data_IF_141447659626
#
_entry.id   IF_141447659626
#
_cell.length_a   1.000
_cell.length_b   1.000
_cell.length_c   1.000
_cell.angle_alpha   90.00
_cell.angle_beta   90.00
_cell.angle_gamma   90.00
#
_symmetry.space_group_name_H-M   'P 1'
#
loop_
_entity.id
_entity.type
_entity.pdbx_description
1 polymer ?
#
# COMPACT_ATOMS: atom_id res chain seq x y z
N UNK A 1 -20.09 -21.87 18.17
CA UNK A 1 -20.19 -21.85 16.69
C UNK A 1 -19.57 -20.41 16.27
N UNK A 2 -19.37 -19.28 16.83
CA UNK A 2 -18.62 -18.14 16.55
C UNK A 2 -17.16 -18.95 15.45
N UNK A 3 -15.87 -19.38 16.35
CA UNK A 3 -15.00 -20.10 15.92
C UNK A 3 -15.69 -20.92 14.39
N UNK A 4 -16.63 -21.81 14.34
CA UNK A 4 -16.66 -22.64 13.38
C UNK A 4 -17.02 -21.73 11.79
N UNK A 5 -18.14 -20.32 12.26
CA UNK A 5 -18.46 -19.72 10.88
C UNK A 5 -17.10 -18.77 10.72
N UNK A 6 -15.99 -18.66 11.78
CA UNK A 6 -15.04 -17.77 11.25
C UNK A 6 -13.97 -18.65 10.50
N UNK A 7 -13.71 -20.18 11.07
CA UNK A 7 -13.00 -21.08 9.90
C UNK A 7 -13.87 -21.81 8.59
N UNK A 8 -15.10 -21.14 9.01
CA UNK A 8 -15.92 -21.69 7.54
C UNK A 8 -15.38 -20.36 6.53
N UNK A 9 -15.37 -19.29 7.34
CA UNK A 9 -15.36 -18.24 6.12
C UNK A 9 -13.69 -18.02 5.87
N UNK A 10 -13.10 -18.20 6.76
CA UNK A 10 -11.25 -18.45 6.14
C UNK A 10 -11.32 -19.31 5.62
N UNK A 11 -11.76 -20.34 5.42
CA UNK A 11 -11.61 -21.78 4.20
C UNK A 11 -12.18 -21.02 3.07
N UNK A 12 -13.54 -20.55 3.25
CA UNK A 12 -14.32 -19.70 1.83
C UNK A 12 -13.47 -18.50 1.29
N UNK A 13 -12.62 -17.67 2.10
CA UNK A 13 -11.92 -16.68 1.47
C UNK A 13 -10.63 -17.37 1.01
N UNK A 14 -10.05 -18.21 1.65
CA UNK A 14 -9.02 -18.92 1.23
C UNK A 14 -9.26 -19.87 -0.36
N UNK A 15 -9.78 -20.24 -0.44
CA UNK A 15 -11.08 -20.43 -1.76
C UNK A 15 -11.07 -19.09 -2.58
N UNK A 16 -11.36 -17.97 -2.13
CA UNK A 16 -11.74 -17.24 -3.27
C UNK A 16 -10.29 -15.97 -3.42
N UNK A 17 -9.42 -16.10 -2.29
CA UNK A 17 -7.77 -15.41 -2.45
C UNK A 17 -7.38 -16.71 -3.78
N UNK A 18 -7.48 -17.91 -3.45
CA UNK A 18 -6.64 -18.79 -4.51
C UNK A 18 -7.43 -18.44 -6.07
N UNK A 19 -8.38 -17.84 -6.00
CA UNK A 19 -8.76 -18.03 -7.44
C UNK A 19 -9.81 -19.16 -7.95
N UNK A 20 -10.45 -19.97 -6.96
CA UNK A 20 -11.26 -20.84 -6.86
C UNK A 20 -12.88 -20.61 -6.97
N UNK A 21 -12.99 -19.49 -6.66
CA UNK A 21 -13.91 -18.88 -5.89
C UNK A 21 -13.99 -17.48 -6.93
N UNK A 22 -15.03 -17.27 -7.80
CA UNK A 22 -14.99 -15.81 -8.86
C UNK A 22 -15.86 -14.97 -7.43
N UNK A 23 -15.48 -13.46 -7.25
CA UNK A 23 -15.57 -12.38 -6.76
C UNK A 23 -17.03 -11.80 -7.46
N UNK A 24 -17.42 -12.48 -8.84
CA UNK A 24 -18.41 -11.39 -9.66
C UNK A 24 -19.52 -12.27 -9.17
N UNK A 25 -20.15 -13.03 -7.95
CA UNK A 25 -21.43 -13.26 -7.63
C UNK A 25 -21.69 -12.26 -6.99
N UNK A 26 -22.86 -10.97 -6.39
CA UNK A 26 -23.14 -10.34 -5.28
C UNK A 26 -23.51 -10.94 -4.23
N UNK A 27 -23.42 -12.22 -3.31
CA UNK A 27 -23.68 -12.83 -2.84
C UNK A 27 -22.37 -12.92 -2.08
N UNK A 28 -21.22 -13.46 -3.04
CA UNK A 28 -19.69 -13.91 -2.40
C UNK A 28 -19.34 -12.81 -2.39
N UNK A 29 -19.68 -10.95 -3.24
CA UNK A 29 -19.14 -9.92 -2.71
C UNK A 29 -19.31 -9.53 -1.43
N UNK A 30 -20.69 -9.39 -0.78
CA UNK A 30 -21.44 -8.93 0.28
C UNK A 30 -20.77 -9.59 1.64
N UNK A 31 -20.58 -11.55 1.15
CA UNK A 31 -19.99 -12.00 2.26
C UNK A 31 -18.51 -11.49 2.62
N UNK A 32 -18.27 -11.34 1.46
CA UNK A 32 -16.51 -11.27 1.81
C UNK A 32 -16.39 -9.59 2.10
N UNK A 33 -17.11 -8.71 1.95
CA UNK A 33 -17.73 -7.51 2.35
C UNK A 33 -17.46 -7.34 3.57
N UNK A 34 -18.67 -8.62 4.03
CA UNK A 34 -18.81 -8.39 5.39
C UNK A 34 -18.11 -8.87 6.72
N UNK A 35 -17.10 -10.07 5.88
CA UNK A 35 -16.18 -11.00 7.08
C UNK A 35 -15.18 -9.50 6.65
N UNK A 36 -14.91 -9.24 6.28
CA UNK A 36 -14.14 -7.53 5.87
C UNK A 36 -13.80 -6.50 6.95
N UNK A 37 -15.03 -6.17 6.95
CA UNK A 37 -15.74 -5.54 8.12
C UNK A 37 -15.33 -5.92 9.54
N UNK A 38 -16.02 -7.17 9.59
CA UNK A 38 -15.72 -8.12 10.42
C UNK A 38 -14.33 -7.98 11.38
N UNK A 39 -13.82 -8.59 10.52
CA UNK A 39 -12.29 -8.73 10.45
C UNK A 39 -11.86 -7.17 11.18
N UNK A 40 -11.90 -6.38 10.05
CA UNK A 40 -11.31 -4.63 10.23
C UNK A 40 -11.58 -3.81 11.38
N UNK A 41 -13.22 -4.89 11.93
CA UNK A 41 -13.35 -4.29 13.40
C UNK A 41 -11.95 -4.34 14.78
N UNK A 42 -11.90 -5.69 14.62
CA UNK A 42 -11.26 -6.83 15.70
C UNK A 42 -10.13 -6.58 15.35
N UNK A 43 -9.32 -6.28 14.37
CA UNK A 43 -7.67 -6.38 14.09
C UNK A 43 -7.36 -5.32 15.11
N UNK A 44 -6.41 -5.48 16.00
CA UNK A 44 -5.14 -4.32 16.43
C UNK A 44 -4.46 -3.48 15.43
N UNK A 45 -4.23 -2.80 15.65
CA UNK A 45 -3.09 -1.31 14.64
C UNK A 45 -2.25 -1.16 15.27
N UNK A 46 -1.53 -0.79 14.79
CA UNK A 46 -0.40 -0.66 15.81
C UNK A 46 0.68 0.15 14.50
N UNK A 47 0.89 1.52 15.34
CA UNK A 47 1.92 2.52 14.44
C UNK A 47 3.47 2.03 15.04
N UNK A 48 4.08 1.42 14.15
CA UNK A 48 5.35 0.71 13.90
C UNK A 48 5.87 1.62 13.61
N UNK A 49 5.93 3.38 12.68
CA UNK A 49 6.94 4.18 12.33
C UNK A 49 6.07 5.60 12.64
N UNK A 50 6.00 6.38 13.73
CA UNK A 50 5.61 7.37 13.80
C UNK A 50 5.80 8.49 12.68
N UNK A 51 4.85 9.28 12.73
CA UNK A 51 4.67 10.65 11.89
C UNK A 51 3.48 11.23 12.10
N UNK A 52 3.16 12.42 11.45
CA UNK A 52 1.91 13.06 11.23
C UNK A 52 1.45 13.44 9.50
N UNK A 53 -0.11 13.49 10.01
CA UNK A 53 -0.82 13.37 8.01
C UNK A 53 0.17 14.81 7.28
N UNK A 54 0.36 14.98 6.04
CA UNK A 54 0.42 16.28 5.34
C UNK A 54 -0.39 17.43 6.12
N UNK A 55 -0.33 18.18 6.03
CA UNK A 55 -0.55 19.72 6.80
C UNK A 55 -1.40 20.36 6.01
N UNK A 56 -2.65 21.01 6.09
CA UNK A 56 -3.55 21.61 4.96
C UNK A 56 -4.95 20.84 4.20
N UNK A 57 -4.94 19.32 4.40
CA UNK A 57 -5.64 18.49 3.89
C UNK A 57 -6.74 18.39 4.83
N UNK A 58 -6.25 18.01 5.95
CA UNK A 58 -7.60 17.26 6.97
C UNK A 58 -7.53 18.82 8.03
N UNK A 59 -8.79 19.46 7.93
CA UNK A 59 -8.78 20.50 8.91
C UNK A 59 -9.64 20.10 10.21
N UNK A 60 -9.41 20.85 11.32
CA UNK A 60 -10.10 20.72 12.53
C UNK A 60 -11.23 19.92 12.87
N UNK A 61 -12.37 20.36 12.17
CA UNK A 61 -13.63 19.97 11.96
C UNK A 61 -13.65 18.60 11.03
N UNK A 62 -12.68 18.01 9.97
CA UNK A 62 -12.50 16.38 9.73
C UNK A 62 -11.82 15.56 10.89
N UNK A 63 -10.51 16.23 11.72
CA UNK A 63 -10.31 15.92 12.79
C UNK A 63 -11.55 15.34 13.64
N UNK A 64 -12.22 16.36 14.12
CA UNK A 64 -13.38 16.23 15.04
C UNK A 64 -14.18 14.73 14.74
N UNK A 65 -14.44 14.71 13.05
CA UNK A 65 -15.63 14.26 12.72
C UNK A 65 -15.39 12.71 12.19
N UNK A 66 -13.84 12.51 12.45
CA UNK A 66 -13.09 11.00 12.53
C UNK A 66 -13.14 11.45 13.84
N UNK A 67 -12.81 11.73 15.02
CA UNK A 67 -13.20 11.32 16.29
C UNK A 67 -14.42 11.11 17.03
N UNK A 68 -15.51 11.72 16.75
CA UNK A 68 -16.90 11.19 16.90
C UNK A 68 -17.29 10.01 16.00
N UNK A 69 -16.41 9.54 14.80
CA UNK A 69 -17.18 8.64 14.32
C UNK A 69 -17.93 9.08 12.61
N UNK A 70 -18.26 10.03 12.69
CA UNK A 70 -18.68 11.08 11.47
C UNK A 70 -18.30 10.74 10.38
N UNK A 71 -17.99 9.37 9.65
CA UNK A 71 -17.50 9.49 8.12
C UNK A 71 -18.64 8.18 7.18
N UNK A 72 -18.37 8.38 6.06
CA UNK A 72 -18.95 7.52 5.14
C UNK A 72 -17.42 7.18 4.31
N UNK A 73 -17.70 5.48 4.27
CA UNK A 73 -17.07 4.75 3.49
C UNK A 73 -17.37 4.59 1.88
N UNK A 74 -16.37 4.99 0.88
CA UNK A 74 -16.86 4.74 -0.50
C UNK A 74 -16.41 3.68 -1.04
N UNK A 75 -17.15 2.92 -1.96
CA UNK A 75 -16.32 1.85 -3.04
C UNK A 75 -16.35 3.26 -4.56
N UNK A 76 -15.09 2.71 -4.98
CA UNK A 76 -14.85 3.45 -6.00
C UNK A 76 -15.92 3.76 -7.31
N UNK A 77 -16.35 2.82 -7.27
CA UNK A 77 -17.90 2.34 -7.92
C UNK A 77 -19.20 3.78 -7.80
N UNK A 78 -18.91 3.83 -6.46
CA UNK A 78 -19.82 4.86 -5.90
C UNK A 78 -19.67 5.79 -5.68
N UNK A 79 -18.64 6.66 -6.04
CA UNK A 79 -18.03 8.03 -6.56
C UNK A 79 -18.59 8.70 -7.16
N UNK A 80 -19.05 8.22 -8.22
CA UNK A 80 -19.83 9.28 -9.57
C UNK A 80 -20.93 9.67 -9.09
N UNK A 81 -21.68 8.44 -8.18
CA UNK A 81 -23.30 9.62 -8.04
C UNK A 81 -23.09 9.87 -6.26
N UNK A 82 -21.94 10.19 -5.75
CA UNK A 82 -22.03 10.38 -4.38
C UNK A 82 -22.21 11.89 -4.18
N UNK A 83 -23.18 12.14 -3.51
CA UNK A 83 -23.30 13.61 -2.61
C UNK A 83 -22.65 13.29 -1.19
N UNK A 84 -21.80 15.04 -1.43
CA UNK A 84 -21.35 15.16 0.04
C UNK A 84 -22.52 15.26 1.31
N UNK A 85 -22.70 14.25 2.47
CA UNK A 85 -23.27 14.55 3.64
C UNK A 85 -22.94 15.53 4.30
N UNK A 86 -23.24 16.80 4.26
CA UNK A 86 -23.16 17.67 5.79
C UNK A 86 -22.96 17.06 6.90
N UNK A 87 -21.28 17.41 7.48
CA UNK A 87 -21.26 17.12 8.83
C UNK A 87 -20.10 15.26 8.93
N UNK A 88 -19.60 14.57 7.75
CA UNK A 88 -19.23 13.52 7.72
C UNK A 88 -18.35 13.92 6.64
N UNK A 89 -16.59 13.07 7.06
CA UNK A 89 -16.17 12.63 6.22
C UNK A 89 -15.68 11.60 5.29
N UNK A 90 -16.09 11.99 4.14
CA UNK A 90 -15.83 10.91 3.04
C UNK A 90 -14.61 9.72 2.73
N UNK A 91 -14.30 8.68 2.91
CA UNK A 91 -13.00 7.98 2.80
C UNK A 91 -13.32 6.72 1.47
N UNK A 92 -12.75 6.92 0.57
CA UNK A 92 -12.68 6.10 -1.09
C UNK A 92 -11.57 5.06 -0.57
N UNK A 93 -11.94 3.98 -0.75
CA UNK A 93 -11.39 2.61 -1.26
C UNK A 93 -11.19 2.17 -2.59
N UNK A 94 -10.43 2.27 -3.18
CA UNK A 94 -9.58 1.56 -4.42
C UNK A 94 -9.28 0.34 -4.15
N UNK A 95 -10.35 -0.58 -4.45
CA UNK A 95 -10.02 -1.50 -4.56
C UNK A 95 -9.20 -2.43 -5.59
N UNK A 96 -8.51 -3.36 -5.60
CA UNK A 96 -8.40 -4.51 -6.71
C UNK A 96 -8.45 -4.32 -8.01
N UNK A 97 -9.92 -4.68 -8.10
CA UNK A 97 -10.63 -4.77 -9.18
C UNK A 97 -10.57 -3.26 -9.89
N UNK A 98 -10.86 -2.05 -9.24
CA UNK A 98 -10.55 -0.72 -10.13
C UNK A 98 -9.92 -0.81 -11.29
N UNK A 99 -10.54 0.21 -11.74
CA UNK A 99 -9.80 0.46 -13.61
C UNK A 99 -10.44 1.95 -13.84
N UNK A 100 -9.72 2.74 -14.43
CA UNK A 100 -9.88 3.99 -15.13
C UNK A 100 -10.09 5.09 -14.27
N UNK A 101 -8.30 4.80 -13.56
CA UNK A 101 -8.35 5.52 -12.18
C UNK A 101 -8.01 6.68 -13.06
N UNK A 102 -8.03 7.65 -13.95
CA UNK A 102 -8.38 9.03 -14.81
C UNK A 102 -9.67 9.22 -14.17
N UNK A 103 -10.71 8.75 -14.35
CA UNK A 103 -11.86 9.06 -14.49
C UNK A 103 -12.07 9.21 -12.12
N UNK A 104 -11.40 8.04 -11.83
CA UNK A 104 -11.73 7.97 -9.74
C UNK A 104 -11.04 9.20 -9.33
N UNK A 105 -9.47 10.02 -10.12
CA UNK A 105 -8.80 11.38 -9.87
C UNK A 105 -9.79 12.50 -10.08
N UNK A 106 -10.43 12.66 -11.13
CA UNK A 106 -11.17 13.71 -11.47
C UNK A 106 -12.38 13.70 -10.54
N UNK A 107 -12.97 12.16 -10.40
CA UNK A 107 -14.40 12.26 -9.09
C UNK A 107 -13.65 12.68 -7.86
N UNK A 108 -13.02 12.60 -7.81
CA UNK A 108 -12.38 12.42 -6.06
C UNK A 108 -12.08 14.31 -6.18
N UNK A 109 -11.60 15.08 -7.28
CA UNK A 109 -11.65 16.32 -6.91
C UNK A 109 -12.91 16.78 -7.44
N UNK A 110 -14.05 16.49 -7.96
CA UNK A 110 -15.23 17.06 -8.20
C UNK A 110 -15.56 16.87 -6.87
N UNK A 111 -15.71 16.01 -6.29
CA UNK A 111 -16.73 15.24 -4.75
C UNK A 111 -16.35 15.67 -3.98
N UNK A 112 -14.55 16.73 -3.66
CA UNK A 112 -13.72 17.20 -2.69
C UNK A 112 -13.50 15.98 -1.46
N UNK A 113 -13.33 14.76 -2.03
CA UNK A 113 -12.86 13.61 -1.46
C UNK A 113 -11.34 13.50 -0.18
N UNK A 114 -11.40 14.22 0.70
CA UNK A 114 -10.40 14.11 1.54
C UNK A 114 -9.39 13.04 1.86
N UNK A 115 -9.80 11.56 1.68
CA UNK A 115 -9.00 10.71 1.75
C UNK A 115 -9.19 9.50 0.64
N UNK A 116 -8.14 9.28 0.37
CA UNK A 116 -8.54 7.98 -0.83
C UNK A 116 -7.19 6.89 -0.47
N UNK A 117 -7.90 5.68 0.04
CA UNK A 117 -7.11 4.24 0.34
C UNK A 117 -6.99 3.39 -1.21
N UNK A 118 -5.33 3.65 -1.45
CA UNK A 118 -5.28 2.53 -2.95
C UNK A 118 -4.70 1.31 -2.77
N UNK A 119 -5.13 0.47 -3.64
CA UNK A 119 -4.57 -1.00 -3.74
C UNK A 119 -3.80 -1.26 -4.56
N UNK A 120 -2.73 -1.98 -5.19
CA UNK A 120 -1.53 -2.02 -5.96
C UNK A 120 -1.89 -1.33 -7.37
N UNK A 121 -3.24 -1.66 -7.99
CA UNK A 121 -3.40 -1.25 -9.46
C UNK A 121 -3.03 0.30 -9.45
N UNK A 122 -4.00 1.28 -8.85
CA UNK A 122 -3.87 2.80 -8.60
C UNK A 122 -2.73 3.08 -8.17
N UNK A 123 -1.73 2.60 -6.96
CA UNK A 123 0.01 2.77 -6.84
C UNK A 123 0.72 2.77 -7.98
N UNK A 124 0.27 1.74 -8.65
CA UNK A 124 1.01 1.26 -9.95
C UNK A 124 1.18 2.26 -10.93
N UNK A 125 -0.31 2.77 -11.15
CA UNK A 125 -0.77 3.64 -11.85
C UNK A 125 -0.09 5.11 -11.90
N UNK A 126 0.06 5.17 -10.90
CA UNK A 126 0.74 6.67 -10.25
C UNK A 126 2.16 6.82 -10.79
N UNK A 127 2.78 5.62 -11.41
CA UNK A 127 4.09 5.46 -11.60
C UNK A 127 4.17 5.85 -13.27
N UNK A 128 3.14 5.90 -13.74
CA UNK A 128 3.28 6.19 -15.63
C UNK A 128 2.96 7.72 -15.43
N UNK A 129 3.55 8.16 -17.03
CA UNK A 129 3.11 9.82 -17.14
C UNK A 129 2.17 10.17 -16.60
N UNK A 130 0.39 9.81 -17.00
CA UNK A 130 -0.47 10.07 -16.77
C UNK A 130 -1.13 10.19 -15.21
N UNK A 131 -0.69 8.92 -14.62
CA UNK A 131 -0.79 8.49 -13.14
C UNK A 131 -0.13 9.43 -12.47
N UNK A 132 1.51 9.79 -12.94
CA UNK A 132 1.99 10.58 -12.06
C UNK A 132 1.21 12.37 -11.97
N UNK A 133 0.96 13.18 -13.67
CA UNK A 133 -0.08 14.05 -13.28
C UNK A 133 -1.16 13.87 -12.37
N UNK A 134 -2.13 12.86 -12.50
CA UNK A 134 -2.99 12.36 -11.43
C UNK A 134 -2.83 12.89 -10.11
N UNK A 135 -1.87 11.74 -9.53
CA UNK A 135 -0.96 12.11 -8.33
C UNK A 135 -0.89 13.37 -8.07
N UNK A 136 -0.08 14.04 -8.35
CA UNK A 136 0.16 15.79 -8.28
C UNK A 136 -1.26 16.30 -7.87
N UNK A 137 -2.23 16.34 -8.84
CA UNK A 137 -3.33 16.94 -8.71
C UNK A 137 -4.41 16.19 -7.47
N UNK A 138 -4.14 15.37 -7.07
CA UNK A 138 -4.62 14.61 -5.71
C UNK A 138 -3.73 14.65 -4.77
N UNK A 139 -2.76 15.19 -4.84
CA UNK A 139 -1.59 15.55 -3.53
C UNK A 139 -2.01 17.01 -2.92
N UNK A 140 -2.32 17.99 -3.79
CA UNK A 140 -2.72 19.19 -2.75
C UNK A 140 -4.25 19.47 -2.40
N UNK A 141 -4.73 17.91 -2.73
CA UNK A 141 -6.28 17.99 -1.98
C UNK A 141 -6.89 16.42 -0.91
N UNK A 142 -6.03 15.87 -1.30
CA UNK A 142 -6.47 14.57 -0.67
C UNK A 142 -4.96 13.58 -0.15
N UNK A 143 -5.78 13.04 1.31
CA UNK A 143 -4.16 12.33 2.14
C UNK A 143 -4.60 10.94 1.36
N UNK A 144 -3.44 10.63 0.81
CA UNK A 144 -3.11 9.52 -0.13
C UNK A 144 -2.58 8.11 1.10
N UNK A 145 -3.30 7.25 1.29
CA UNK A 145 -3.08 6.27 1.87
C UNK A 145 -2.99 4.83 0.98
N UNK A 146 -1.78 4.03 1.34
CA UNK A 146 -1.39 2.98 0.83
C UNK A 146 -1.31 1.47 1.53
N UNK A 147 -2.25 1.02 0.84
CA UNK A 147 -1.89 -0.58 1.38
C UNK A 147 -1.02 -1.31 0.89
N UNK A 148 0.35 -0.97 1.37
CA UNK A 148 1.65 -1.60 1.29
C UNK A 148 1.58 -3.10 1.57
N UNK A 149 1.50 -3.71 0.74
CA UNK A 149 1.23 -5.95 1.22
C UNK A 149 2.83 -6.02 0.34
N UNK A 150 3.60 -5.81 -0.18
CA UNK A 150 4.58 -6.49 -0.93
C UNK A 150 5.27 -5.67 -1.60
N UNK A 151 6.77 -6.24 -2.19
CA UNK A 151 7.85 -5.68 -2.67
C UNK A 151 7.25 -4.72 -3.82
N UNK A 152 6.06 -5.29 -4.08
CA UNK A 152 5.45 -4.27 -5.62
C UNK A 152 5.04 -2.38 -5.78
N UNK A 153 4.74 -2.56 -4.01
CA UNK A 153 4.82 -1.66 -3.43
C UNK A 153 5.69 -0.28 -3.13
N UNK A 154 7.31 -1.18 -3.65
CA UNK A 154 8.42 -0.01 -3.22
C UNK A 154 8.59 1.15 -3.99
N UNK A 155 8.30 1.30 -5.00
CA UNK A 155 8.17 2.32 -6.02
C UNK A 155 6.98 3.76 -5.21
N UNK A 156 6.57 3.10 -4.45
CA UNK A 156 5.23 4.26 -3.83
C UNK A 156 6.31 5.20 -2.53
N UNK A 157 6.78 4.44 -2.31
CA UNK A 157 7.77 5.21 -1.34
C UNK A 157 8.93 6.49 -1.63
N UNK A 158 9.18 6.87 -2.71
CA UNK A 158 9.39 7.92 -3.63
C UNK A 158 8.57 8.55 -3.85
N UNK A 159 7.08 8.61 -4.12
CA UNK A 159 5.89 9.35 -3.94
C UNK A 159 5.14 9.88 -2.72
N UNK A 160 5.98 9.71 -1.65
CA UNK A 160 5.80 10.03 -0.60
C UNK A 160 3.93 10.00 -0.09
N UNK A 161 3.78 8.95 0.00
CA UNK A 161 2.57 8.55 0.51
C UNK A 161 1.69 9.32 2.28
N UNK A 162 0.65 9.54 2.32
CA UNK A 162 0.63 10.67 3.41
C UNK A 162 0.19 9.23 4.75
N UNK A 163 0.11 7.95 4.59
CA UNK A 163 0.11 6.90 5.35
C UNK A 163 0.26 5.83 4.68
N UNK A 164 0.67 4.88 5.25
CA UNK A 164 0.98 3.31 4.84
C UNK A 164 0.53 2.64 6.16
N UNK A 165 -0.66 1.78 4.85
CA UNK A 165 -1.14 0.27 5.91
C UNK A 165 -0.63 -0.39 5.78
N UNK A 166 0.28 -1.64 6.30
CA UNK A 166 1.03 -2.46 6.29
C UNK A 166 0.33 -3.74 6.91
N UNK A 167 0.03 -4.64 5.81
CA UNK A 167 -0.18 -5.92 6.77
C UNK A 167 0.63 -6.99 6.75
N UNK A 168 0.60 -7.27 8.23
CA UNK A 168 1.99 -7.87 8.41
C UNK A 168 1.68 -9.43 8.99
N UNK A 169 2.53 -10.36 8.28
CA UNK A 169 2.59 -11.33 8.95
C UNK A 169 3.95 -12.13 8.97
N UNK A 170 4.21 -12.31 10.65
CA UNK A 170 5.56 -12.91 10.72
C UNK A 170 7.07 -12.04 10.63
N UNK A 171 6.62 -10.83 10.83
CA UNK A 171 7.35 -10.04 10.30
C UNK A 171 7.73 -9.59 9.01
N UNK A 172 6.83 -10.09 7.93
CA UNK A 172 6.61 -9.91 6.36
C UNK A 172 5.26 -9.12 6.18
N UNK A 173 5.39 -8.16 5.48
CA UNK A 173 4.50 -7.39 4.28
C UNK A 173 4.68 -8.33 2.83
N UNK A 174 3.33 -9.01 2.72
CA UNK A 174 3.37 -10.28 1.84
C UNK A 174 1.91 -10.21 1.20
N UNK A 175 2.22 -10.68 -0.20
CA UNK A 175 1.26 -10.34 -0.76
C UNK A 175 0.35 -11.80 -0.83
N UNK A 176 -0.79 -12.18 -1.19
CA UNK A 176 -1.95 -13.41 -1.27
C UNK A 176 -0.87 -14.42 -2.07
N UNK A 177 -0.77 -13.62 -3.48
CA UNK A 177 -0.06 -14.25 -4.82
C UNK A 177 1.52 -14.08 -5.32
N UNK A 178 2.01 -12.85 -4.64
CA UNK A 178 3.02 -12.43 -5.47
C UNK A 178 4.41 -12.94 -4.80
N UNK A 179 5.18 -13.46 -4.94
CA UNK A 179 6.12 -13.81 -4.67
C UNK A 179 6.87 -12.51 -4.83
N UNK A 180 7.17 -11.50 -3.41
CA UNK A 180 7.52 -10.16 -2.83
C UNK A 180 7.87 -9.89 -1.40
N UNK A 181 7.40 -10.49 -0.98
CA UNK A 181 7.10 -9.93 0.39
C UNK A 181 9.04 -9.44 0.91
N UNK A 182 8.53 -8.38 1.46
CA UNK A 182 9.45 -7.41 2.52
C UNK A 182 9.36 -7.31 3.78
N UNK A 183 10.73 -7.20 4.04
CA UNK A 183 10.46 -7.46 5.44
C UNK A 183 10.20 -5.99 6.14
N UNK A 184 9.35 -5.81 7.13
CA UNK A 184 9.02 -4.59 8.07
C UNK A 184 10.28 -4.21 8.40
N UNK A 185 10.81 -4.85 9.26
CA UNK A 185 12.34 -4.04 9.81
C UNK A 185 12.97 -3.50 8.04
N UNK A 186 13.20 -4.17 7.15
CA UNK A 186 13.94 -3.58 6.17
C UNK A 186 13.07 -1.76 5.30
N UNK A 187 11.31 -1.78 5.62
CA UNK A 187 10.49 -0.85 5.34
C UNK A 187 10.93 0.36 6.41
N UNK A 188 11.24 -0.11 7.82
CA UNK A 188 11.64 0.88 8.68
C UNK A 188 13.22 1.53 8.47
N UNK A 189 13.81 0.40 8.39
CA UNK A 189 15.28 0.52 7.93
C UNK A 189 15.37 2.11 6.26
N UNK A 190 14.41 1.68 5.36
CA UNK A 190 14.67 2.78 4.04
C UNK A 190 13.61 4.06 4.32
N UNK A 191 12.81 3.85 5.37
CA UNK A 191 11.64 4.91 5.43
C UNK A 191 12.79 6.21 6.09
N UNK A 192 13.48 5.12 7.57
CA UNK A 192 14.61 6.27 8.32
C UNK A 192 15.67 6.81 7.71
N UNK A 193 16.46 6.12 7.07
CA UNK A 193 17.69 6.08 5.96
C UNK A 193 17.28 7.13 5.08
N UNK A 194 16.77 7.39 3.88
CA UNK A 194 15.62 8.22 3.28
C UNK A 194 14.82 9.49 3.83
N UNK A 195 15.33 9.23 5.07
CA UNK A 195 13.76 10.48 6.12
C UNK A 195 12.26 10.69 5.24
N UNK A 196 12.39 9.87 5.12
CA UNK A 196 10.43 9.73 4.28
C UNK A 196 9.52 9.51 5.65
N UNK A 197 9.12 10.98 5.75
CA UNK A 197 8.16 11.13 6.93
C UNK A 197 6.99 10.63 6.47
N UNK A 198 6.70 9.17 6.79
CA UNK A 198 5.61 8.61 6.63
C UNK A 198 5.02 7.86 7.59
N UNK A 199 3.91 7.75 7.99
CA UNK A 199 3.54 7.31 9.31
C UNK A 199 3.12 5.80 8.54
N UNK A 200 3.39 4.59 9.46
CA UNK A 200 3.27 3.38 8.94
C UNK A 200 2.30 2.52 10.50
N UNK A 201 1.04 2.30 9.67
CA UNK A 201 0.01 1.86 10.87
C UNK A 201 0.36 0.34 10.55
N UNK A 202 0.85 -1.05 10.89
CA UNK A 202 0.47 -2.66 11.31
C UNK A 202 -0.98 -2.92 11.23
N UNK A 203 -1.07 -3.71 10.52
CA UNK A 203 -2.30 -4.39 10.63
C UNK A 203 -1.66 -5.69 11.01
N UNK A 204 -2.94 -7.47 11.26
CA UNK A 204 -2.12 -8.38 10.92
C UNK A 204 -2.74 -8.78 9.74
N UNK A 205 -2.07 -9.76 9.05
CA UNK A 205 -2.71 -9.83 7.31
C UNK A 205 -3.86 -10.76 7.13
N UNK A 206 -4.48 -11.17 8.28
CA UNK A 206 -6.06 -11.69 8.15
C UNK A 206 -6.88 -10.69 8.48
N UNK A 207 -6.58 -9.51 9.18
CA UNK A 207 -7.42 -8.40 9.29
C UNK A 207 -7.60 -7.00 8.77
N UNK A 208 -7.00 -7.91 7.01
CA UNK A 208 -6.88 -6.73 5.94
C UNK A 208 -7.72 -7.20 4.94
N UNK A 209 -8.80 -7.43 4.69
CA UNK A 209 -9.45 -7.71 3.49
C UNK A 209 -8.98 -6.58 1.99
N UNK A 210 -8.69 -6.95 1.03
CA UNK A 210 -8.97 -5.56 0.25
C UNK A 210 -10.37 -5.28 -0.53
N UNK A 211 -11.33 -5.36 0.13
CA UNK A 211 -12.79 -5.05 -0.08
C UNK A 211 -12.91 -3.22 0.61
N UNK A 212 -14.10 -2.88 0.32
CA UNK A 212 -14.12 -1.35 0.43
C UNK A 212 -14.66 -1.34 1.93
N UNK A 213 -15.26 -1.94 2.60
CA UNK A 213 -15.30 -2.26 3.80
C UNK A 213 -14.76 -2.45 4.83
N UNK A 214 -13.50 -3.23 4.61
CA UNK A 214 -12.48 -3.34 5.55
C UNK A 214 -11.20 -2.31 5.38
N UNK A 215 -10.66 -1.60 3.69
CA UNK A 215 -10.55 -0.75 3.64
C UNK A 215 -10.55 0.60 4.10
N UNK A 216 -11.26 0.86 4.07
CA UNK A 216 -12.13 1.68 4.87
C UNK A 216 -12.44 2.11 6.57
N UNK A 217 -12.45 1.15 6.33
CA UNK A 217 -12.82 1.00 8.22
C UNK A 217 -11.07 0.92 9.04
N UNK A 218 -10.39 0.21 8.01
CA UNK A 218 -8.30 0.18 8.65
C UNK A 218 -8.26 2.05 8.87
N UNK A 219 -8.86 2.28 7.60
CA UNK A 219 -7.92 3.50 7.16
C UNK A 219 -8.41 4.62 8.09
N UNK A 220 -9.84 4.12 8.82
CA UNK A 220 -10.35 5.61 9.62
C UNK A 220 -10.10 5.24 10.75
N UNK A 221 -9.30 4.10 11.51
CA UNK A 221 -8.72 3.72 12.51
C UNK A 221 -7.47 4.46 13.10
N UNK A 222 -6.60 3.77 11.28
CA UNK A 222 -5.50 4.20 11.13
C UNK A 222 -5.23 5.87 11.47
N UNK A 223 -5.98 6.52 10.81
CA UNK A 223 -6.10 8.05 11.02
C UNK A 223 -6.32 8.47 12.38
N UNK A 224 -6.97 7.95 12.91
CA UNK A 224 -7.39 7.86 14.47
C UNK A 224 -6.22 8.28 14.96
N UNK A 225 -5.40 7.08 14.72
CA UNK A 225 -4.14 6.84 15.73
C UNK A 225 -3.23 8.00 15.29
N UNK A 226 -2.86 8.10 14.18
CA UNK A 226 -1.77 8.90 13.66
C UNK A 226 -1.90 10.65 13.73
N UNK A 227 -3.03 10.97 13.71
CA UNK A 227 -3.78 12.45 13.74
C UNK A 227 -3.08 13.31 14.71
N UNK A 228 -2.59 12.58 15.64
CA UNK A 228 -1.77 13.08 16.84
C UNK A 228 -0.65 13.67 16.90
N UNK A 229 -0.08 13.28 15.84
CA UNK A 229 1.56 13.27 15.68
C UNK A 229 1.30 15.16 14.56
N UNK A 230 2.91 15.33 14.86
CA UNK A 230 3.49 16.83 14.48
C UNK A 230 2.73 16.83 12.69
N UNK A 231 2.01 17.64 12.09
CA UNK A 231 1.99 17.72 10.99
C UNK A 231 3.29 17.83 9.89
N UNK A 232 3.84 16.74 8.93
CA UNK A 232 4.47 16.84 8.28
C UNK A 232 4.76 17.71 7.05
N UNK A 233 5.55 18.22 6.77
CA UNK A 233 6.10 19.21 5.33
C UNK A 233 5.88 18.22 4.52
N UNK A 234 5.72 18.74 3.12
CA UNK A 234 5.10 17.77 2.05
C UNK A 234 6.81 17.98 0.82
N UNK A 235 7.44 16.82 0.51
CA UNK A 235 8.89 17.45 -0.60
C UNK A 235 7.73 16.31 -1.48
N UNK A 236 8.21 17.00 -2.95
CA UNK A 236 7.60 16.29 -3.94
C UNK A 236 9.02 15.24 -4.19
N UNK A 237 8.49 14.12 -4.56
CA UNK A 237 9.49 13.19 -5.46
C UNK A 237 9.28 13.08 -6.83
N UNK A 238 9.96 11.96 -7.20
CA UNK A 238 9.69 11.94 -8.89
C UNK A 238 9.27 10.52 -9.30
N UNK A 239 8.80 10.49 -10.81
CA UNK A 239 8.22 9.73 -11.67
C UNK A 239 9.71 9.65 -12.22
N UNK A 240 10.91 8.43 -12.79
CA UNK A 240 11.57 8.52 -13.73
C UNK A 240 11.28 7.65 -14.69
N UNK A 241 10.75 6.34 -14.24
CA UNK A 241 9.75 5.48 -15.29
C UNK A 241 8.76 4.55 -14.77
N UNK A 242 8.51 3.58 -15.71
CA UNK A 242 7.23 2.84 -14.96
C UNK A 242 7.80 2.04 -13.93
N UNK A 243 7.19 1.84 -12.79
CA UNK A 243 7.50 1.52 -11.09
C UNK A 243 8.73 2.06 -10.73
N UNK A 244 8.81 2.58 -11.47
CA UNK A 244 10.72 3.50 -10.93
C UNK A 244 10.44 4.69 -10.35
N UNK A 245 10.77 5.31 -9.29
CA UNK A 245 10.71 6.75 -8.86
C UNK A 245 12.07 7.19 -8.20
N UNK A 246 12.19 8.26 -8.02
CA UNK A 246 12.93 9.16 -6.64
C UNK A 246 12.71 9.33 -6.07
N UNK A 247 13.41 9.49 -4.84
CA UNK A 247 13.05 10.53 -3.58
C UNK A 247 14.37 10.91 -2.87
N UNK A 248 14.98 12.35 -3.20
CA UNK A 248 16.13 13.14 -2.50
C UNK A 248 17.34 12.08 -3.65
N UNK A 249 18.26 11.43 -3.04
CA UNK A 249 19.00 10.58 -4.03
C UNK A 249 18.78 8.94 -3.82
N UNK A 250 17.75 9.08 -2.85
CA UNK A 250 17.59 7.27 -3.45
C UNK A 250 16.43 7.26 -4.57
N UNK A 251 16.73 5.98 -5.50
CA UNK A 251 15.54 5.61 -6.16
C UNK A 251 14.71 4.28 -5.96
N UNK A 252 13.79 4.14 -5.97
CA UNK A 252 12.86 3.19 -5.36
C UNK A 252 12.53 2.00 -6.81
N UNK A 253 13.32 1.33 -7.04
CA UNK A 253 12.30 0.04 -8.48
C UNK A 253 11.80 -1.15 -8.23
N UNK A 254 10.58 -1.27 -8.77
CA UNK A 254 10.10 -2.69 -8.51
C UNK A 254 10.26 -2.97 -10.08
N UNK A 255 10.96 -4.40 -10.52
CA UNK A 255 11.27 -5.11 -11.93
C UNK A 255 10.48 -6.69 -11.84
N UNK A 256 9.08 -6.66 -12.36
CA UNK A 256 8.42 -7.64 -12.79
C UNK A 256 8.51 -8.13 -13.93
N UNK A 257 9.26 -7.49 -15.15
CA UNK A 257 9.74 -8.41 -16.37
C UNK A 257 11.13 -7.97 -16.41
N UNK A 258 12.23 -8.36 -17.00
CA UNK A 258 13.20 -8.40 -17.58
C UNK A 258 13.02 -7.94 -19.33
N UNK A 259 12.53 -8.71 -20.03
CA UNK A 259 12.73 -9.02 -21.39
C UNK A 259 12.01 -7.51 -22.15
N UNK A 260 13.12 -6.87 -22.95
CA UNK A 260 12.24 -5.57 -23.35
C UNK A 260 12.28 -4.43 -22.43
N UNK A 261 12.92 -5.01 -21.37
CA UNK A 261 12.85 -3.28 -20.47
C UNK A 261 14.42 -2.71 -21.59
N UNK A 262 14.41 -2.34 -21.79
CA UNK A 262 15.36 -0.96 -21.62
C UNK A 262 15.86 -0.57 -20.17
N UNK A 263 17.47 -0.81 -19.97
CA UNK A 263 17.87 -1.01 -18.99
C UNK A 263 18.92 0.79 -19.27
N UNK A 264 18.81 1.29 -20.43
CA UNK A 264 19.85 2.34 -20.32
C UNK A 264 19.39 3.81 -19.06
N UNK A 265 18.23 3.36 -18.36
CA UNK A 265 17.79 4.90 -18.05
C UNK A 265 18.83 4.46 -16.67
N UNK A 266 19.29 2.92 -16.36
CA UNK A 266 19.77 2.12 -15.15
C UNK A 266 21.34 3.16 -15.14
N UNK A 267 21.72 3.35 -16.26
CA UNK A 267 23.29 3.83 -16.68
C UNK A 267 23.04 5.30 -16.19
N UNK A 268 22.32 5.88 -17.20
CA UNK A 268 22.03 7.41 -16.25
C UNK A 268 21.77 7.71 -15.56
N UNK A 269 20.86 6.71 -14.26
CA UNK A 269 20.32 6.92 -12.76
C UNK A 269 21.41 7.83 -11.75
N UNK A 270 22.86 7.41 -12.21
CA UNK A 270 23.92 8.24 -11.47
C UNK A 270 23.99 9.47 -11.52
N UNK A 271 24.09 9.85 -13.50
CA UNK A 271 23.89 11.52 -13.84
C UNK A 271 22.40 11.62 -13.27
N UNK A 272 21.70 12.00 -12.77
CA UNK A 272 20.14 11.93 -12.01
C UNK A 272 20.27 12.36 -10.46
N UNK A 273 21.98 12.47 -10.58
CA UNK A 273 22.04 12.51 -8.99
C UNK A 273 21.26 11.29 -8.09
N UNK A 274 21.46 10.19 -8.01
CA UNK A 274 20.98 9.00 -7.66
C UNK A 274 22.60 8.77 -7.06
N UNK A 275 22.06 7.88 -5.54
CA UNK A 275 22.96 7.48 -5.21
C UNK A 275 23.02 6.02 -4.69
N UNK A 276 21.65 5.70 -4.55
CA UNK A 276 21.48 4.73 -3.81
C UNK A 276 19.83 3.94 -4.58
N UNK A 277 19.99 2.67 -4.78
CA UNK A 277 18.97 1.97 -5.71
C UNK A 277 18.49 1.07 -4.64
N UNK A 278 16.94 1.50 -3.74
CA UNK A 278 16.09 0.14 -3.72
C UNK A 278 15.42 -0.98 -4.49
N UNK A 279 15.44 -1.41 -4.86
CA UNK A 279 15.17 -2.98 -5.80
C UNK A 279 13.79 -4.16 -5.24
N UNK A 280 13.58 -4.02 -5.21
CA UNK A 280 12.00 -5.30 -5.59
C UNK A 280 12.14 -6.07 -6.83
N UNK A 281 11.69 -7.35 -7.10
CA UNK A 281 11.57 -8.23 -7.46
C UNK A 281 10.07 -8.91 -7.85
N UNK A 282 9.62 -9.01 -8.93
CA UNK A 282 8.96 -10.19 -8.85
C UNK A 282 9.29 -11.56 -9.45
N UNK A 283 9.50 -12.13 -8.31
CA UNK A 283 9.93 -13.79 -8.38
C UNK A 283 9.14 -14.42 -8.84
N UNK A 284 7.44 -14.44 -8.86
CA UNK A 284 7.20 -14.94 -9.98
C UNK A 284 7.59 -14.90 -11.31
N UNK A 285 8.36 -14.16 -11.86
CA UNK A 285 8.61 -13.66 -12.97
C UNK A 285 9.95 -13.35 -13.78
N UNK A 286 10.81 -13.25 -12.24
CA UNK A 286 12.15 -13.03 -12.32
C UNK A 286 12.52 -14.18 -11.63
N UNK A 287 13.88 -14.96 -12.21
CA UNK A 287 14.66 -15.87 -11.73
C UNK A 287 15.76 -15.38 -10.81
N UNK A 288 16.26 -15.80 -9.26
CA UNK A 288 17.39 -15.30 -8.74
C UNK A 288 18.41 -15.27 -9.57
N UNK A 289 19.14 -15.36 -10.24
CA UNK A 289 20.41 -15.09 -11.19
C UNK A 289 19.89 -14.26 -11.83
N UNK A 290 18.72 -14.29 -12.40
CA UNK A 290 18.79 -12.81 -13.26
C UNK A 290 18.39 -10.95 -12.34
N UNK A 291 18.30 -11.88 -11.02
CA UNK A 291 18.09 -10.44 -10.16
C UNK A 291 19.12 -10.10 -9.96
N UNK A 292 19.88 -11.19 -9.33
CA UNK A 292 21.67 -10.82 -9.50
C UNK A 292 22.12 -10.56 -10.46
N UNK A 293 22.39 -10.76 -11.75
CA UNK A 293 22.98 -10.24 -12.62
C UNK A 293 22.45 -8.67 -13.12
N UNK A 294 21.36 -8.45 -12.90
CA UNK A 294 20.63 -6.83 -12.50
C UNK A 294 21.07 -6.13 -11.46
N UNK A 295 21.36 -6.61 -10.50
CA UNK A 295 22.11 -6.17 -9.26
C UNK A 295 23.41 -5.80 -9.19
N UNK A 296 24.29 -6.67 -9.73
CA UNK A 296 25.46 -6.74 -10.29
C UNK A 296 26.02 -5.74 -11.04
N UNK A 297 25.03 -5.38 -12.26
CA UNK A 297 24.76 -3.95 -13.73
C UNK A 297 25.12 -3.12 -12.69
N UNK A 298 23.63 -2.84 -11.86
CA UNK A 298 23.54 -1.65 -10.82
C UNK A 298 24.87 -1.18 -10.23
N UNK A 299 25.28 -2.14 -9.23
CA UNK A 299 26.90 -2.16 -8.80
C UNK A 299 27.41 -1.67 -9.32
N UNK A 300 27.73 -2.33 -10.89
CA UNK A 300 29.14 -2.16 -11.72
C UNK A 300 28.81 -0.47 -12.33
N UNK A 301 27.66 0.41 -11.92
CA UNK A 301 27.43 1.67 -12.67
C UNK A 301 28.07 2.62 -10.97
N UNK A 302 28.18 2.04 -10.45
CA UNK A 302 28.73 2.96 -9.06
C UNK A 302 27.52 3.24 -8.11
N UNK A 303 26.38 2.53 -8.12
CA UNK A 303 25.49 2.74 -7.17
C UNK A 303 25.53 1.96 -6.24
N UNK A 304 24.80 2.26 -5.13
CA UNK A 304 24.78 1.78 -4.12
C UNK A 304 23.06 0.85 -4.28
N UNK A 305 23.95 -0.15 -4.33
CA UNK A 305 22.03 -1.04 -4.39
C UNK A 305 22.03 -2.28 -3.28
N UNK A 306 20.24 -2.33 -2.86
CA UNK A 306 19.84 -2.72 -1.82
C UNK A 306 18.35 -3.16 -2.14
N UNK A 307 18.79 -4.74 -2.01
CA UNK A 307 17.66 -5.68 -2.33
C UNK A 307 16.56 -6.00 -1.28
N UNK A 308 15.08 -4.81 -1.45
CA UNK A 308 14.09 -4.99 -0.25
C UNK A 308 13.38 -5.77 -0.49
N UNK A 309 13.66 -7.15 -1.17
CA UNK A 309 12.35 -8.19 -0.91
C UNK A 309 12.69 -9.68 -0.92
N UNK A 310 12.34 -10.31 -0.49
CA UNK A 310 12.45 -12.10 -0.68
C UNK A 310 11.71 -12.89 -1.42
N UNK A 311 12.22 -13.73 -2.31
CA UNK A 311 10.87 -14.68 -3.36
C UNK A 311 9.68 -15.42 -2.15
N UNK A 312 9.04 -14.74 -1.45
CA UNK A 312 8.17 -15.38 -0.34
C UNK A 312 7.00 -14.71 -0.88
N UNK A 313 5.89 -15.28 -0.90
CA UNK A 313 4.43 -15.07 -0.73
C UNK A 313 3.61 -15.55 0.62
N UNK A 314 2.75 -14.90 1.04
CA UNK A 314 1.83 -15.58 2.40
C UNK A 314 2.01 -16.43 2.72
N UNK A 315 1.26 -17.51 1.87
CA UNK A 315 1.48 -18.81 2.53
C UNK A 315 2.89 -19.53 2.49
N UNK A 316 3.84 -19.21 1.95
CA UNK A 316 5.77 -19.67 2.13
C UNK A 316 5.99 -19.15 3.37
N UNK A 317 5.64 -17.90 3.58
CA UNK A 317 5.62 -17.10 5.26
C UNK A 317 5.40 -18.46 6.04
N UNK A 318 4.03 -18.91 5.61
CA UNK A 318 3.54 -19.23 6.81
C UNK A 318 3.94 -20.90 7.10
N UNK A 319 4.31 -21.18 6.39
CA UNK A 319 5.02 -22.93 5.93
C UNK A 319 6.04 -22.67 6.33
N UNK A 320 6.93 -21.79 6.68
CA UNK A 320 8.33 -21.70 6.94
C UNK A 320 8.27 -21.17 8.73
N UNK A 321 7.34 -20.36 9.25
CA UNK A 321 7.11 -19.49 10.59
C UNK A 321 6.35 -20.52 11.43
N UNK A 322 5.12 -21.39 10.88
CA UNK A 322 4.46 -21.63 11.68
C UNK A 322 3.18 -21.00 11.99
N UNK A 323 2.10 -21.23 12.86
CA UNK A 323 0.77 -20.42 12.73
C UNK A 323 0.80 -19.02 13.93
N UNK A 324 2.23 -19.08 14.12
CA UNK A 324 2.58 -17.86 15.82
C UNK A 324 2.72 -16.99 15.51
N UNK A 325 1.39 -15.57 14.87
CA UNK A 325 1.75 -14.36 14.62
C UNK A 325 0.52 -13.35 14.91
N UNK A 326 0.76 -12.80 16.25
CA UNK A 326 -0.18 -11.54 16.46
C UNK A 326 0.22 -9.85 16.65
N UNK A 327 1.37 -9.86 16.32
CA UNK A 327 1.59 -8.95 16.13
C UNK A 327 2.56 -8.94 15.38
N UNK A 328 2.78 -7.44 14.88
CA UNK A 328 4.44 -6.57 14.45
C UNK A 328 5.55 -6.45 14.80
N UNK A 329 5.67 -6.26 16.48
CA UNK A 329 7.01 -6.05 17.43
C UNK A 329 7.28 -7.67 17.55
N UNK A 330 6.57 -8.39 17.75
CA UNK A 330 6.72 -9.47 18.45
C UNK A 330 6.34 -10.79 17.66
N UNK A 331 7.29 -11.24 16.91
CA UNK A 331 7.00 -11.98 15.63
C UNK A 331 6.81 -13.31 16.45
N UNK A 332 7.41 -13.43 17.28
CA UNK A 332 8.16 -14.81 18.08
C UNK A 332 7.35 -15.45 19.53
N UNK A 333 6.26 -15.13 19.83
CA UNK A 333 6.20 -14.90 21.36
C UNK A 333 4.88 -15.68 20.67
#
# INVERSE_FOLDING_TARGET
MVLLTITAAATFIALVVNGLVSYRTPLVAAMVDGYGAAVANLAPLEVIHPGGLRDGILTAEHQKQLAEGKWTGLNWRELPQHEQKPGTLAVLAVTPDASDYAAIVSGCLEKRIKVVAESSGMDAWHTTAQGWVGLQNLTSEVLRVVVFDGGHHLPTLGLQPDLLIVPVTMGYIAHGHTRDAMRVEELLAILEREQIECPVVAVPRWGLVKTTASMNRIVIRALALVATGDARHFQEGEVLGSRCTRYRKASFLYVNYLQGTDWGWLESANTDHVERVYLAFNYDLVRREQAEEVIKKLKGSGLQVELANEPLHVAGIIIRGGMRCISARMPWY
#
